data_IF_304534450777
#
_entry.id   IF_304534450777
#
_cell.length_a   1.000
_cell.length_b   1.000
_cell.length_c   1.000
_cell.angle_alpha   90.00
_cell.angle_beta   90.00
_cell.angle_gamma   90.00
#
_symmetry.space_group_name_H-M   'P 1'
#
loop_
_entity.id
_entity.type
_entity.pdbx_description
1 polymer ?
#
# COMPACT_ATOMS: atom_id res chain seq x y z
N UNK A 1 33.92 2.16 26.19
CA UNK A 1 32.64 2.53 25.86
C UNK A 1 32.48 2.75 24.21
N UNK A 2 31.17 2.18 24.03
CA UNK A 2 30.72 2.89 22.27
C UNK A 2 29.85 3.72 22.06
N UNK A 3 29.73 4.48 21.02
CA UNK A 3 28.90 5.38 20.62
C UNK A 3 28.71 5.47 19.02
N UNK A 4 27.60 4.94 18.68
CA UNK A 4 26.87 4.99 17.48
C UNK A 4 26.31 6.24 17.02
N UNK A 5 26.64 7.25 15.92
CA UNK A 5 26.06 8.31 15.61
C UNK A 5 25.86 7.98 14.22
N UNK A 6 24.48 8.48 14.02
CA UNK A 6 23.80 8.63 12.69
C UNK A 6 22.80 9.95 12.20
N UNK A 7 23.17 11.03 12.64
CA UNK A 7 22.69 12.42 13.15
C UNK A 7 22.25 12.71 11.96
N UNK A 8 21.75 13.67 11.71
CA UNK A 8 21.51 14.58 10.28
C UNK A 8 21.61 15.99 10.28
N UNK A 9 22.83 16.52 10.98
CA UNK A 9 23.01 17.17 11.66
C UNK A 9 23.63 18.65 9.97
N UNK A 10 23.63 19.83 10.17
CA UNK A 10 24.18 20.47 9.80
C UNK A 10 25.55 21.21 9.93
N UNK A 11 25.70 20.68 11.45
CA UNK A 11 27.36 21.37 12.12
C UNK A 11 27.36 20.00 13.10
N UNK A 12 28.97 19.66 13.62
CA UNK A 12 29.30 19.16 14.68
C UNK A 12 28.31 19.28 16.11
N UNK A 13 27.56 18.60 16.15
CA UNK A 13 26.72 18.67 17.27
C UNK A 13 27.31 17.98 19.08
N UNK A 14 28.53 17.49 18.92
CA UNK A 14 29.42 17.30 19.82
C UNK A 14 31.14 18.10 19.89
N UNK A 15 30.80 19.08 20.41
CA UNK A 15 32.21 19.85 20.49
C UNK A 15 32.91 19.83 21.23
N UNK A 16 32.47 18.94 22.49
CA UNK A 16 33.09 19.50 23.82
C UNK A 16 33.45 18.20 24.06
N UNK A 17 34.60 17.88 25.36
CA UNK A 17 34.74 16.43 25.93
C UNK A 17 33.79 16.13 26.91
N UNK A 18 33.17 17.53 27.57
CA UNK A 18 31.98 16.86 28.42
C UNK A 18 31.02 16.11 27.77
N UNK A 19 30.47 16.01 26.92
CA UNK A 19 29.60 15.37 26.47
C UNK A 19 29.46 13.90 26.85
N UNK A 20 30.48 13.58 27.43
CA UNK A 20 30.53 11.98 27.81
C UNK A 20 31.45 12.06 29.03
N UNK A 21 31.14 12.43 30.32
CA UNK A 21 31.77 12.22 31.24
C UNK A 21 31.55 10.63 32.13
N UNK A 22 32.96 10.90 32.55
CA UNK A 22 33.49 9.46 33.48
C UNK A 22 33.88 8.34 32.33
N UNK A 23 34.05 8.22 31.58
CA UNK A 23 34.65 7.55 30.59
C UNK A 23 36.55 6.84 30.66
N UNK A 24 36.62 5.67 30.35
CA UNK A 24 38.12 5.32 30.69
C UNK A 24 38.29 5.53 28.61
N UNK A 25 37.66 5.06 28.01
CA UNK A 25 37.83 5.08 26.63
C UNK A 25 37.16 5.50 25.58
N UNK A 26 36.33 5.97 24.35
CA UNK A 26 35.60 6.25 23.63
C UNK A 26 36.10 5.26 22.23
N UNK A 27 34.95 4.83 22.11
CA UNK A 27 35.14 4.19 20.29
C UNK A 27 33.77 4.78 20.21
N UNK A 28 33.75 6.02 18.81
CA UNK A 28 32.95 6.40 17.99
C UNK A 28 32.75 5.89 16.78
N UNK A 29 31.87 5.49 16.24
CA UNK A 29 31.65 5.27 14.81
C UNK A 29 30.62 6.30 14.50
N UNK A 30 30.67 7.46 14.04
CA UNK A 30 30.45 7.99 13.24
C UNK A 30 29.98 7.85 11.46
N UNK A 31 28.28 7.92 11.20
CA UNK A 31 27.87 7.66 9.80
C UNK A 31 26.83 9.16 9.73
N UNK A 32 27.20 10.10 10.15
CA UNK A 32 26.88 11.61 9.92
C UNK A 32 27.48 12.35 8.98
N UNK A 33 27.26 12.94 8.46
CA UNK A 33 27.23 13.93 7.07
C UNK A 33 26.75 15.23 7.07
N UNK A 34 27.36 16.10 7.34
CA UNK A 34 29.65 16.33 8.17
C UNK A 34 29.15 15.35 9.59
N UNK A 35 29.90 14.72 9.71
CA UNK A 35 30.71 14.49 11.02
C UNK A 35 29.86 15.45 12.73
N UNK A 36 29.14 14.48 13.32
CA UNK A 36 28.63 14.93 14.49
C UNK A 36 29.30 15.26 15.98
N UNK A 37 30.88 14.47 15.48
CA UNK A 37 31.83 14.62 16.50
C UNK A 37 32.83 15.79 16.27
N UNK A 38 33.56 16.73 16.68
CA UNK A 38 34.39 17.74 16.34
C UNK A 38 35.89 17.15 17.01
N UNK A 39 37.28 17.28 16.61
CA UNK A 39 38.18 16.84 17.95
C UNK A 39 38.17 17.29 18.78
N UNK A 40 37.56 18.45 18.79
CA UNK A 40 37.52 18.52 20.79
C UNK A 40 36.62 18.09 21.74
N UNK A 41 35.80 17.44 21.08
CA UNK A 41 34.98 16.56 21.56
C UNK A 41 35.66 15.18 21.99
N UNK A 42 36.92 14.98 22.04
CA UNK A 42 37.49 13.45 22.21
C UNK A 42 38.46 13.80 23.04
N UNK A 43 38.67 12.68 23.85
CA UNK A 43 39.99 12.62 24.90
C UNK A 43 41.23 11.76 23.93
N UNK A 44 42.65 12.15 24.70
CA UNK A 44 43.85 11.20 24.15
C UNK A 44 43.00 10.07 24.78
N UNK A 45 43.27 8.97 23.72
CA UNK A 45 43.51 7.50 23.59
C UNK A 45 41.66 7.02 23.24
N UNK A 46 40.90 7.92 22.95
CA UNK A 46 39.42 7.69 21.92
C UNK A 46 39.99 7.23 20.54
N UNK A 47 38.85 6.82 20.21
CA UNK A 47 39.07 6.69 18.40
C UNK A 47 37.39 7.07 17.71
N UNK A 48 37.47 7.93 17.15
CA UNK A 48 36.75 8.11 15.87
C UNK A 48 36.92 7.39 14.69
N UNK A 49 35.61 6.96 13.94
CA UNK A 49 35.55 6.36 13.26
C UNK A 49 34.10 6.69 11.99
N UNK A 50 35.09 8.01 11.48
CA UNK A 50 33.79 9.24 10.61
C UNK A 50 33.80 8.37 9.34
N UNK A 51 32.63 9.16 8.49
CA UNK A 51 32.62 8.58 7.20
C UNK A 51 33.35 8.09 6.00
N UNK A 52 34.50 9.28 6.12
CA UNK A 52 35.58 8.94 5.33
C UNK A 52 36.59 7.55 5.73
N UNK A 53 36.47 7.14 7.25
CA UNK A 53 37.06 5.73 7.39
C UNK A 53 36.14 4.81 6.68
N UNK A 54 34.46 4.80 7.01
CA UNK A 54 33.70 3.97 6.70
C UNK A 54 33.92 3.82 4.78
N UNK A 55 33.84 5.13 4.20
CA UNK A 55 34.13 5.27 2.94
C UNK A 55 35.51 4.18 2.02
N UNK A 56 36.60 4.45 2.76
CA UNK A 56 37.98 4.11 2.91
C UNK A 56 38.05 2.54 3.00
N UNK A 57 37.29 2.16 3.97
CA UNK A 57 37.03 0.77 4.13
C UNK A 57 36.54 0.00 3.24
N UNK A 58 34.76 0.17 2.75
CA UNK A 58 34.20 -0.01 1.71
C UNK A 58 34.42 -0.43 0.38
N UNK A 59 35.35 1.25 0.18
CA UNK A 59 36.24 0.88 -1.11
C UNK A 59 37.62 -0.62 -0.82
N UNK A 60 38.09 -0.47 -0.11
CA UNK A 60 38.69 -1.84 0.28
C UNK A 60 38.58 -3.32 0.12
N UNK A 61 37.31 -3.23 1.14
CA UNK A 61 36.43 -4.19 0.98
C UNK A 61 35.96 -4.63 -0.60
N UNK A 62 35.69 -3.32 -1.49
CA UNK A 62 35.21 -3.80 -2.59
C UNK A 62 36.08 -4.48 -3.39
N UNK A 63 37.36 -4.18 -3.32
CA UNK A 63 38.39 -4.74 -3.57
C UNK A 63 38.74 -6.09 -4.01
N UNK A 64 38.46 -6.70 -2.46
CA UNK A 64 38.78 -7.86 -2.25
C UNK A 64 37.73 -8.74 -2.02
N UNK A 65 36.33 -8.47 -2.09
CA UNK A 65 34.88 -9.13 -2.68
C UNK A 65 34.76 -8.95 -3.97
N UNK A 66 33.89 -9.73 -4.32
CA UNK A 66 33.12 -10.23 -5.49
C UNK A 66 32.06 -8.77 -5.98
N UNK A 67 32.28 -8.05 -5.83
CA UNK A 67 31.31 -7.07 -5.31
C UNK A 67 29.88 -7.06 -6.21
N UNK A 68 30.03 -7.35 -8.00
CA UNK A 68 29.33 -7.59 -8.73
C UNK A 68 28.15 -8.73 -8.40
N UNK A 69 28.78 -10.09 -7.86
CA UNK A 69 28.49 -10.91 -6.95
C UNK A 69 27.24 -10.90 -5.99
N UNK A 70 27.56 -9.81 -5.19
CA UNK A 70 27.20 -9.04 -3.74
C UNK A 70 26.01 -8.14 -4.11
N UNK A 71 26.21 -7.48 -5.51
CA UNK A 71 25.43 -6.48 -6.29
C UNK A 71 24.12 -7.33 -6.95
N UNK A 72 24.01 -8.19 -7.42
CA UNK A 72 23.37 -9.12 -8.27
C UNK A 72 22.03 -9.96 -7.10
N UNK A 73 23.07 -10.33 -5.78
CA UNK A 73 22.27 -10.98 -5.18
C UNK A 73 21.65 -9.60 -4.20
N UNK A 74 21.83 -8.77 -4.78
CA UNK A 74 21.00 -7.48 -3.57
C UNK A 74 20.11 -6.81 -4.44
N UNK A 75 20.18 -7.33 -5.99
CA UNK A 75 18.81 -6.71 -6.93
C UNK A 75 18.34 -7.53 -6.79
N UNK A 76 18.61 -8.98 -6.54
CA UNK A 76 17.64 -10.15 -6.60
C UNK A 76 16.57 -10.17 -5.67
N UNK A 77 17.10 -9.67 -4.23
CA UNK A 77 16.47 -9.36 -3.18
C UNK A 77 15.47 -8.12 -3.32
N UNK A 78 15.99 -7.38 -3.73
CA UNK A 78 14.87 -5.99 -4.10
C UNK A 78 13.92 -6.50 -4.82
N UNK A 79 14.05 -7.40 -6.13
CA UNK A 79 12.90 -7.65 -6.94
C UNK A 79 12.30 -8.28 -6.19
N UNK A 80 12.36 -9.08 -5.33
CA UNK A 80 11.29 -10.34 -4.60
C UNK A 80 10.40 -9.04 -3.25
N UNK A 81 10.89 -7.94 -3.00
CA UNK A 81 10.61 -7.21 -2.09
C UNK A 81 9.43 -6.38 -3.29
N UNK A 82 9.61 -5.87 -4.15
CA UNK A 82 9.03 -4.91 -4.85
C UNK A 82 8.30 -6.13 -5.19
N UNK A 83 7.91 -7.15 -5.53
CA UNK A 83 7.12 -7.35 -6.13
C UNK A 83 5.82 -8.03 -5.13
N UNK A 84 6.30 -8.55 -3.96
CA UNK A 84 5.66 -8.72 -3.01
C UNK A 84 4.96 -7.70 -2.30
N UNK A 85 5.56 -6.54 -2.57
CA UNK A 85 4.72 -4.99 -1.76
C UNK A 85 3.80 -4.65 -2.76
N UNK A 86 4.30 -5.24 -4.36
CA UNK A 86 2.96 -4.48 -5.67
C UNK A 86 1.85 -5.61 -5.43
N UNK A 87 2.02 -6.72 -5.26
CA UNK A 87 1.03 -7.71 -4.47
C UNK A 87 -0.14 -7.42 -3.64
N UNK A 88 1.14 -6.85 -2.25
CA UNK A 88 -0.42 -6.57 -1.26
C UNK A 88 -0.53 -5.67 -1.62
N UNK A 89 -0.22 -4.13 -2.34
CA UNK A 89 -1.34 -3.31 -2.49
C UNK A 89 -2.50 -3.31 -3.11
N UNK A 90 -1.54 -3.61 -4.69
CA UNK A 90 -2.80 -4.74 -5.39
C UNK A 90 -4.34 -5.32 -4.77
N UNK A 91 -4.32 -6.15 -3.69
CA UNK A 91 -4.75 -6.74 -2.88
C UNK A 91 -5.32 -5.84 -1.92
N UNK A 92 -5.02 -4.94 -1.18
CA UNK A 92 -5.58 -4.11 -0.05
C UNK A 92 -6.40 -2.88 -1.29
N UNK A 93 -6.43 -2.90 -2.42
CA UNK A 93 -6.97 -2.37 -3.47
C UNK A 93 -8.39 -2.68 -4.09
N UNK A 94 -8.14 -4.17 -4.53
CA UNK A 94 -9.17 -4.87 -4.40
C UNK A 94 -10.52 -5.42 -3.29
N UNK A 95 -9.49 -5.54 -1.93
CA UNK A 95 -10.16 -5.11 -0.85
C UNK A 95 -11.32 -4.18 -0.77
N UNK A 96 -10.59 -3.14 -0.38
CA UNK A 96 -11.67 -1.70 -0.77
C UNK A 96 -12.64 -1.63 -1.61
N UNK A 97 -11.99 -2.04 -3.11
CA UNK A 97 -12.85 -1.99 -3.83
C UNK A 97 -14.21 -2.97 -4.01
N UNK A 98 -14.14 -4.16 -3.16
CA UNK A 98 -15.10 -5.06 -3.04
C UNK A 98 -15.98 -4.32 -1.74
N UNK A 99 -14.98 -4.04 -0.63
CA UNK A 99 -16.02 -3.40 0.20
C UNK A 99 -16.89 -2.27 -0.11
N UNK A 100 -16.67 -1.47 -0.59
CA UNK A 100 -17.63 -0.32 -1.62
C UNK A 100 -18.29 -0.70 -2.26
N UNK A 101 -18.30 -2.22 -3.05
CA UNK A 101 -19.10 -2.62 -4.00
C UNK A 101 -20.28 -3.16 -3.50
N UNK A 102 -19.95 -4.08 -2.48
CA UNK A 102 -20.73 -4.89 -1.54
C UNK A 102 -21.86 -4.13 -0.66
N UNK A 103 -21.09 -2.92 0.16
CA UNK A 103 -22.06 -1.45 0.48
C UNK A 103 -23.06 -1.03 -0.36
N UNK A 104 -22.53 -0.50 -1.01
CA UNK A 104 -23.43 0.14 -2.39
C UNK A 104 -24.94 -1.03 -2.88
N UNK A 105 -24.02 -1.95 -3.00
CA UNK A 105 -25.55 -3.41 -3.46
C UNK A 105 -26.13 -3.61 -2.51
N UNK A 106 -25.65 -3.66 -1.11
CA UNK A 106 -26.48 -3.86 0.33
C UNK A 106 -28.23 -2.65 -0.02
N UNK A 107 -27.33 -1.13 0.13
CA UNK A 107 -28.38 -0.27 -0.08
C UNK A 107 -29.43 -0.35 -1.06
N UNK A 108 -28.69 -0.81 -2.56
CA UNK A 108 -29.28 -0.76 -3.96
C UNK A 108 -30.66 -1.83 -3.19
N UNK A 109 -29.88 -2.74 -2.78
CA UNK A 109 -31.33 -3.91 -2.38
C UNK A 109 -32.54 -3.55 -1.44
N UNK A 110 -32.04 -2.49 0.00
CA UNK A 110 -33.23 -2.47 0.07
C UNK A 110 -34.30 -1.07 -0.67
N UNK A 111 -33.79 -0.54 -1.93
CA UNK A 111 -34.27 0.53 -2.34
C UNK A 111 -35.28 -0.50 -3.35
N UNK A 112 -34.67 -1.52 -3.77
CA UNK A 112 -35.49 -2.61 -5.14
C UNK A 112 -36.56 -3.18 -4.02
N UNK A 113 -36.38 -3.74 -2.80
CA UNK A 113 -37.05 -4.44 -2.07
C UNK A 113 -38.37 -3.63 -1.71
N UNK A 114 -38.12 -2.34 -1.14
CA UNK A 114 -39.56 -1.27 -1.19
C UNK A 114 -39.91 -0.68 -2.52
N UNK A 115 -39.11 -0.41 -3.30
CA UNK A 115 -39.50 0.43 -4.20
C UNK A 115 -39.86 -0.32 -5.70
N UNK A 116 -39.18 -1.20 -5.78
CA UNK A 116 -39.43 -1.88 -7.44
C UNK A 116 -40.33 -3.47 -6.82
N UNK A 117 -40.42 -4.34 -6.12
CA UNK A 117 -40.92 -5.48 -5.72
C UNK A 117 -42.35 -5.24 -5.88
N UNK A 118 -43.11 -6.38 -6.89
CA UNK A 118 -44.25 -6.41 -7.04
C UNK A 118 -45.18 -7.18 -6.13
N UNK A 119 -44.63 -8.53 -5.86
CA UNK A 119 -44.57 -9.73 -5.21
C UNK A 119 -43.49 -9.88 -4.01
N UNK A 120 -44.08 -10.55 -2.83
CA UNK A 120 -43.52 -10.60 -1.61
C UNK A 120 -42.28 -11.73 -2.00
N UNK A 121 -42.89 -12.35 -2.47
CA UNK A 121 -41.26 -13.46 -3.02
C UNK A 121 -40.14 -12.88 -3.77
N UNK A 122 -40.46 -11.99 -4.16
CA UNK A 122 -39.60 -10.89 -5.30
C UNK A 122 -38.58 -10.57 -4.12
N UNK A 123 -38.58 -10.08 -3.16
CA UNK A 123 -37.87 -9.19 -2.01
C UNK A 123 -36.89 -10.15 -1.66
N UNK A 124 -37.07 -11.48 -1.31
CA UNK A 124 -35.54 -12.20 -0.96
C UNK A 124 -35.17 -12.39 -1.93
N UNK A 125 -35.32 -12.45 -2.94
CA UNK A 125 -35.11 -12.46 -4.41
C UNK A 125 -34.22 -11.30 -4.87
N UNK A 126 -34.64 -10.24 -4.49
CA UNK A 126 -33.90 -8.89 -4.72
C UNK A 126 -32.49 -8.86 -4.48
N UNK A 127 -32.57 -9.22 -3.23
CA UNK A 127 -31.55 -9.01 -1.84
C UNK A 127 -30.45 -9.93 -1.87
N UNK A 128 -30.54 -11.49 -2.61
CA UNK A 128 -29.92 -12.16 -3.17
C UNK A 128 -29.23 -12.03 -4.58
N UNK A 129 -29.96 -11.53 -5.58
CA UNK A 129 -29.27 -10.64 -6.95
C UNK A 129 -28.96 -9.86 -6.41
N UNK A 130 -28.83 -8.84 -5.33
CA UNK A 130 -27.69 -7.91 -5.65
C UNK A 130 -26.21 -7.87 -5.62
N UNK A 131 -26.25 -9.46 -4.48
CA UNK A 131 -24.91 -9.87 -3.91
C UNK A 131 -24.13 -10.46 -5.17
N UNK A 132 -25.48 -11.44 -6.12
CA UNK A 132 -24.56 -11.94 -7.75
C UNK A 132 -24.23 -10.35 -8.67
N UNK A 133 -24.94 -9.37 -8.70
CA UNK A 133 -24.82 -8.11 -8.99
C UNK A 133 -23.18 -8.00 -8.64
N UNK A 134 -22.80 -7.43 -6.90
CA UNK A 134 -21.96 -6.92 -6.65
C UNK A 134 -20.88 -7.81 -6.88
N UNK A 135 -20.85 -9.68 -6.86
CA UNK A 135 -19.84 -10.21 -7.26
C UNK A 135 -19.23 -10.47 -8.98
N UNK A 136 -20.68 -10.09 -9.51
CA UNK A 136 -19.84 -9.95 -11.07
C UNK A 136 -19.68 -9.01 -11.31
N UNK A 137 -19.64 -7.74 -10.35
CA UNK A 137 -18.63 -6.36 -10.72
C UNK A 137 -17.51 -6.09 -10.05
N UNK A 138 -17.41 -7.16 -9.18
CA UNK A 138 -16.10 -7.56 -8.56
C UNK A 138 -15.08 -8.31 -9.50
N UNK A 139 -15.80 -9.42 -9.63
CA UNK A 139 -15.18 -10.60 -11.16
C UNK A 139 -14.22 -9.59 -12.16
N UNK A 140 -15.10 -8.45 -12.70
CA UNK A 140 -14.51 -7.65 -13.75
C UNK A 140 -13.88 -6.57 -13.14
N UNK A 141 -13.49 -6.75 -12.22
CA UNK A 141 -12.67 -5.45 -11.31
C UNK A 141 -13.75 -4.39 -11.89
N UNK A 142 -14.74 -3.71 -12.49
CA UNK A 142 -15.63 -2.88 -12.44
C UNK A 142 -15.42 -2.41 -14.07
N UNK A 143 -14.74 -3.01 -14.99
CA UNK A 143 -14.27 -3.13 -16.44
C UNK A 143 -15.60 -3.77 -16.93
N UNK A 144 -16.63 -3.08 -17.39
CA UNK A 144 -17.71 -3.81 -18.07
C UNK A 144 -18.46 -2.56 -19.04
N UNK A 145 -19.00 -2.44 -20.03
CA UNK A 145 -19.81 -1.98 -20.14
C UNK A 145 -21.19 -2.26 -20.16
N UNK A 146 -22.38 -0.90 -20.28
CA UNK A 146 -23.51 -1.05 -19.84
C UNK A 146 -24.57 -1.85 -20.30
N UNK A 147 -24.22 -2.57 -21.73
CA UNK A 147 -25.07 -3.64 -22.49
C UNK A 147 -24.22 -4.83 -22.00
N UNK A 148 -23.23 -5.63 -21.28
CA UNK A 148 -23.35 -6.26 -20.51
C UNK A 148 -23.88 -6.33 -19.44
N UNK A 149 -23.47 -5.09 -18.58
CA UNK A 149 -24.40 -5.35 -17.15
C UNK A 149 -26.01 -5.57 -17.40
N UNK A 150 -26.55 -5.11 -18.26
CA UNK A 150 -28.22 -5.05 -19.24
C UNK A 150 -28.04 -6.34 -18.98
N UNK A 151 -27.75 -7.35 -19.60
CA UNK A 151 -27.15 -8.52 -20.28
C UNK A 151 -27.48 -9.65 -19.01
N UNK A 152 -26.32 -9.46 -18.07
CA UNK A 152 -26.21 -9.86 -16.66
C UNK A 152 -27.44 -9.69 -15.84
N UNK A 153 -28.33 -8.03 -15.47
CA UNK A 153 -29.21 -8.34 -14.80
C UNK A 153 -30.45 -9.37 -15.89
N UNK A 154 -30.67 -9.10 -17.28
CA UNK A 154 -32.08 -9.75 -17.60
C UNK A 154 -31.79 -11.17 -17.59
N UNK A 155 -30.23 -11.44 -17.42
CA UNK A 155 -30.18 -12.93 -17.63
C UNK A 155 -30.20 -14.10 -16.53
N UNK A 156 -30.87 -13.53 -15.38
CA UNK A 156 -31.14 -14.16 -14.31
C UNK A 156 -32.22 -15.30 -14.22
N UNK A 157 -31.72 -16.09 -13.55
CA UNK A 157 -32.96 -17.43 -13.65
C UNK A 157 -33.58 -17.62 -12.20
N UNK A 158 -33.46 -16.15 -11.45
CA UNK A 158 -34.03 -15.92 -10.17
C UNK A 158 -35.69 -15.53 -10.61
N UNK A 159 -36.65 -15.92 -9.46
CA UNK A 159 -38.25 -15.40 -9.58
C UNK A 159 -38.42 -14.17 -9.26
N UNK A 160 -37.58 -13.49 -10.58
CA UNK A 160 -37.65 -11.61 -10.46
C UNK A 160 -39.18 -11.41 -11.73
N UNK A 161 -39.83 -10.85 -12.02
CA UNK A 161 -40.28 -10.43 -13.08
C UNK A 161 -39.32 -9.14 -13.95
N UNK A 162 -40.14 -9.88 -15.02
CA UNK A 162 -39.02 -8.43 -16.16
C UNK A 162 -39.90 -7.22 -16.26
N UNK A 163 -40.53 -6.97 -15.47
CA UNK A 163 -41.15 -5.20 -15.00
C UNK A 163 -39.63 -5.01 -14.08
N UNK A 164 -39.80 -5.92 -12.86
CA UNK A 164 -38.61 -5.49 -11.86
C UNK A 164 -37.30 -5.67 -12.34
N UNK A 165 -37.10 -6.46 -13.18
CA UNK A 165 -35.44 -6.64 -13.70
C UNK A 165 -35.10 -5.63 -14.66
N UNK A 166 -36.06 -4.58 -15.71
CA UNK A 166 -35.96 -3.48 -16.21
C UNK A 166 -35.72 -2.34 -15.29
N UNK A 167 -36.31 -2.01 -14.40
CA UNK A 167 -36.26 -1.31 -13.39
C UNK A 167 -34.85 -1.20 -12.77
N UNK A 168 -34.48 -2.62 -11.90
CA UNK A 168 -33.02 -2.50 -11.67
C UNK A 168 -32.26 -2.46 -12.86
N UNK A 169 -32.10 -3.16 -13.72
CA UNK A 169 -31.41 -2.13 -14.87
C UNK A 169 -30.97 -0.87 -15.16
N UNK A 170 -31.97 -0.17 -15.13
CA UNK A 170 -32.02 1.43 -15.45
C UNK A 170 -31.65 1.94 -14.44
N UNK A 171 -31.82 1.54 -12.79
CA UNK A 171 -31.14 2.20 -11.70
C UNK A 171 -29.72 1.95 -11.35
N UNK A 172 -28.95 0.66 -12.04
CA UNK A 172 -27.77 0.73 -11.92
C UNK A 172 -27.08 1.12 -13.24
N UNK A 173 -27.62 1.13 -13.84
CA UNK A 173 -27.43 2.02 -15.36
C UNK A 173 -26.61 3.53 -14.66
N UNK A 174 -27.97 4.07 -14.02
CA UNK A 174 -27.92 5.93 -13.71
C UNK A 174 -27.02 5.51 -12.82
N UNK A 175 -26.55 5.05 -12.13
CA UNK A 175 -25.83 4.58 -10.68
C UNK A 175 -24.84 4.51 -11.16
N UNK A 176 -23.80 3.92 -12.53
CA UNK A 176 -22.70 3.92 -13.20
C UNK A 176 -22.16 5.07 -13.65
N UNK A 177 -23.57 5.89 -14.67
CA UNK A 177 -23.45 6.90 -15.79
C UNK A 177 -23.13 8.20 -14.17
N UNK A 178 -23.57 8.02 -13.20
CA UNK A 178 -23.12 9.35 -12.10
C UNK A 178 -21.66 8.81 -10.94
N UNK A 179 -21.59 7.60 -10.93
CA UNK A 179 -20.14 7.31 -10.55
C UNK A 179 -19.06 8.02 -11.69
N UNK A 180 -19.29 7.62 -12.79
CA UNK A 180 -18.35 8.25 -13.96
C UNK A 180 -18.30 9.15 -14.21
N UNK A 181 -19.23 10.67 -13.83
CA UNK A 181 -19.47 11.68 -13.91
C UNK A 181 -18.51 12.41 -12.85
N UNK A 182 -18.56 11.63 -11.22
CA UNK A 182 -17.47 11.96 -10.45
C UNK A 182 -16.59 12.06 -10.33
N UNK A 183 -15.95 11.21 -11.51
CA UNK A 183 -14.36 11.00 -11.38
C UNK A 183 -14.18 11.90 -12.61
N UNK A 184 -14.84 12.74 -13.14
CA UNK A 184 -14.37 14.02 -13.80
C UNK A 184 -13.77 15.53 -13.47
#
# INVERSE_FOLDING_TARGET
DLVISTLRNKRATFTESRAFPGRSKLIVMDFSWPSSFSRGSLKDGDSLYGMEHWIRRARKLGVEWKYEETLAEGEEVISVVEENFQMALNNLSQAKFRSVVYAMMDEKSEIWEGSFAEREIEKPQLKAFSREIASWICQTNGFFDLSELDEFVKGTNRDISAVVLTKVASDLKETVLTMEGALV
#
